data_IF_596983314707
#
_entry.id   IF_596983314707
#
_cell.length_a   1.000
_cell.length_b   1.000
_cell.length_c   1.000
_cell.angle_alpha   90.00
_cell.angle_beta   90.00
_cell.angle_gamma   90.00
#
_symmetry.space_group_name_H-M   'P 1'
#
loop_
_entity.id
_entity.type
_entity.pdbx_description
1 polymer ?
#
# COMPACT_ATOMS: atom_id res chain seq x y z
N UNK A 1 18.59 27.97 9.04
CA UNK A 1 19.60 26.37 8.34
C UNK A 1 18.87 25.04 8.64
N UNK A 2 18.32 24.97 8.24
CA UNK A 2 17.43 23.27 8.58
C UNK A 2 18.64 22.42 8.51
N UNK A 3 18.56 21.51 9.27
CA UNK A 3 19.72 20.53 9.11
C UNK A 3 19.01 19.69 7.90
N UNK A 4 20.31 19.50 6.81
CA UNK A 4 20.19 18.39 5.89
C UNK A 4 20.31 17.46 6.46
N UNK A 5 18.73 16.60 6.56
CA UNK A 5 18.57 15.39 6.73
C UNK A 5 18.79 14.21 5.73
N UNK A 6 19.54 13.18 6.41
CA UNK A 6 20.73 12.46 5.13
C UNK A 6 19.30 12.18 4.42
N UNK A 7 19.25 11.77 3.05
CA UNK A 7 18.92 11.33 2.20
C UNK A 7 18.50 10.11 2.81
N UNK A 8 16.98 9.59 2.80
CA UNK A 8 16.73 8.54 3.53
C UNK A 8 16.92 7.08 2.74
N UNK A 9 17.72 6.47 3.61
CA UNK A 9 18.14 4.81 2.68
C UNK A 9 17.81 4.50 1.93
N UNK A 10 16.33 4.42 1.82
CA UNK A 10 15.65 3.66 0.78
C UNK A 10 15.84 4.47 -0.64
N UNK A 11 16.37 5.82 -0.92
CA UNK A 11 16.65 6.49 -2.01
C UNK A 11 17.45 5.84 -2.76
N UNK A 12 18.70 5.65 -1.95
CA UNK A 12 19.80 4.95 -2.57
C UNK A 12 19.76 3.33 -3.05
N UNK A 13 18.99 2.92 -2.46
CA UNK A 13 18.44 1.76 -3.21
C UNK A 13 17.36 1.86 -4.35
N UNK A 14 16.58 2.94 -4.06
CA UNK A 14 16.08 3.10 -5.88
C UNK A 14 16.62 3.60 -6.73
N UNK A 15 17.34 4.76 -6.46
CA UNK A 15 18.52 5.23 -7.41
C UNK A 15 19.75 4.25 -7.67
N UNK A 16 20.07 2.79 -7.24
CA UNK A 16 20.77 1.75 -7.49
C UNK A 16 19.96 1.18 -8.34
N UNK A 17 18.57 0.69 -8.08
CA UNK A 17 17.64 0.00 -8.87
C UNK A 17 17.66 1.00 -10.56
N UNK A 18 17.62 2.24 -10.63
CA UNK A 18 17.30 3.05 -11.86
C UNK A 18 18.43 3.00 -12.33
N UNK A 19 19.82 2.63 -11.88
CA UNK A 19 20.88 2.64 -12.58
C UNK A 19 21.07 1.56 -13.18
N UNK A 20 20.96 0.46 -12.77
CA UNK A 20 20.62 -1.23 -12.94
C UNK A 20 19.74 -1.15 -14.15
N UNK A 21 18.66 -0.47 -14.18
CA UNK A 21 17.74 -0.22 -15.39
C UNK A 21 18.36 0.63 -16.25
N UNK A 22 19.22 1.26 -16.33
CA UNK A 22 19.67 2.25 -17.03
C UNK A 22 18.68 3.67 -17.52
N UNK A 23 18.25 4.05 -16.24
CA UNK A 23 17.48 5.01 -15.90
C UNK A 23 18.14 6.25 -15.20
N UNK A 24 17.27 7.48 -15.78
CA UNK A 24 18.26 8.38 -14.97
C UNK A 24 17.76 8.39 -13.32
N UNK A 25 18.49 8.85 -12.41
CA UNK A 25 18.02 9.06 -11.11
C UNK A 25 17.81 11.08 -11.29
N UNK A 26 16.73 11.27 -11.11
CA UNK A 26 16.34 12.80 -11.32
C UNK A 26 15.64 13.06 -9.78
N UNK A 27 15.71 14.39 -9.74
CA UNK A 27 14.56 14.97 -8.79
C UNK A 27 13.64 14.80 -8.40
N UNK A 28 12.92 14.91 -8.98
CA UNK A 28 11.32 14.67 -9.87
C UNK A 28 10.95 13.16 -9.21
N UNK A 29 11.91 12.42 -9.73
CA UNK A 29 11.54 10.78 -8.88
C UNK A 29 12.25 10.26 -7.74
N UNK A 30 12.99 11.14 -7.52
CA UNK A 30 13.53 10.96 -6.04
C UNK A 30 12.18 11.64 -4.60
N UNK A 31 11.64 13.25 -5.30
CA UNK A 31 10.81 13.65 -4.34
C UNK A 31 9.41 12.73 -4.32
N UNK A 32 9.32 12.16 -5.47
CA UNK A 32 7.95 10.92 -5.68
C UNK A 32 7.99 10.04 -4.61
N UNK A 33 9.16 9.28 -4.11
CA UNK A 33 10.06 8.54 -3.62
C UNK A 33 10.17 8.94 -1.82
N UNK A 34 10.23 10.08 -1.69
CA UNK A 34 10.60 10.44 -0.63
C UNK A 34 9.09 10.81 -0.21
N UNK A 35 8.13 10.79 -0.83
CA UNK A 35 6.81 11.47 -0.06
C UNK A 35 6.25 9.82 0.23
N UNK A 36 6.40 9.14 -0.70
CA UNK A 36 6.21 7.28 -0.69
C UNK A 36 6.52 6.64 0.56
N UNK A 37 7.76 6.98 0.69
CA UNK A 37 8.92 6.92 2.35
C UNK A 37 8.70 7.38 3.40
N UNK A 38 8.56 8.44 3.81
CA UNK A 38 7.69 9.39 4.54
C UNK A 38 6.54 9.28 5.15
N UNK A 39 5.43 8.52 4.41
CA UNK A 39 4.03 8.07 5.07
C UNK A 39 3.91 6.81 5.46
N UNK A 40 3.37 6.27 6.17
CA UNK A 40 3.02 5.28 7.15
C UNK A 40 1.40 4.69 6.22
N UNK A 41 1.17 5.27 5.46
CA UNK A 41 -0.22 5.55 4.92
C UNK A 41 -0.61 4.62 3.47
N UNK A 42 -1.48 4.21 3.27
CA UNK A 42 -2.09 3.90 1.82
C UNK A 42 -2.11 5.34 0.82
N UNK A 43 -0.94 5.89 0.20
CA UNK A 43 -1.15 6.96 -0.28
C UNK A 43 -2.09 6.65 -1.79
N UNK A 44 -2.84 7.50 -2.75
CA UNK A 44 -3.22 7.40 -3.75
C UNK A 44 -2.17 8.52 -4.49
N UNK A 45 -2.72 8.17 -5.79
CA UNK A 45 -1.74 9.34 -6.30
C UNK A 45 -1.94 10.96 -6.47
N UNK A 46 -3.26 10.99 -5.53
CA UNK A 46 -4.23 12.75 -5.48
C UNK A 46 -3.18 12.92 -4.38
N UNK A 47 -2.98 11.75 -3.11
CA UNK A 47 -2.73 12.24 -1.82
C UNK A 47 -1.05 12.41 -2.37
N UNK A 48 -0.44 11.73 -2.69
CA UNK A 48 0.73 11.73 -3.20
C UNK A 48 1.44 13.12 -3.89
N UNK A 49 0.55 13.35 -5.29
CA UNK A 49 0.19 15.16 -5.30
C UNK A 49 0.07 16.44 -4.79
N UNK A 50 -1.18 16.33 -3.72
CA UNK A 50 -1.23 17.23 -2.62
C UNK A 50 -0.12 17.47 -1.59
N UNK A 51 0.82 16.47 -1.34
CA UNK A 51 2.10 16.11 -0.79
C UNK A 51 3.25 16.76 -1.02
N UNK A 52 3.53 16.57 -2.48
CA UNK A 52 4.41 17.29 -3.39
C UNK A 52 4.01 18.78 -3.51
N UNK A 53 3.11 19.09 -3.96
CA UNK A 53 2.59 20.40 -3.70
C UNK A 53 2.51 21.07 -2.42
N UNK A 54 2.22 20.64 -1.48
CA UNK A 54 2.93 21.44 -0.09
C UNK A 54 4.65 21.22 0.32
N UNK A 55 5.06 20.28 -0.26
CA UNK A 55 6.42 21.05 -0.21
C UNK A 55 7.26 21.51 -1.28
N UNK A 56 6.37 22.46 -2.17
CA UNK A 56 6.99 23.08 -2.97
C UNK A 56 6.98 22.50 -4.92
N UNK A 57 6.85 21.39 -4.51
CA UNK A 57 7.36 20.67 -6.04
C UNK A 57 6.08 20.32 -6.77
N UNK A 58 6.32 21.35 -8.24
CA UNK A 58 4.98 20.91 -9.30
C UNK A 58 5.43 19.96 -9.96
N UNK A 59 5.40 18.55 -9.69
CA UNK A 59 5.24 17.07 -10.19
C UNK A 59 3.63 16.65 -10.68
N UNK A 60 3.68 16.59 -12.29
CA UNK A 60 2.20 16.29 -13.12
C UNK A 60 1.85 14.52 -12.63
N UNK A 61 1.16 14.53 -12.61
CA UNK A 61 0.45 12.90 -12.55
C UNK A 61 0.45 11.53 -13.38
N UNK A 62 1.24 12.57 -14.42
CA UNK A 62 1.53 11.29 -15.17
C UNK A 62 3.61 10.67 -14.76
N UNK A 63 4.18 11.41 -14.70
CA UNK A 63 5.12 11.90 -13.87
C UNK A 63 5.41 10.62 -12.70
N UNK A 64 4.56 10.97 -12.05
CA UNK A 64 3.66 10.47 -10.46
C UNK A 64 4.06 8.86 -10.40
N UNK A 65 2.51 8.52 -11.58
CA UNK A 65 2.60 6.86 -12.14
C UNK A 65 3.86 6.17 -12.31
N UNK A 66 4.65 6.99 -13.05
CA UNK A 66 5.44 6.18 -14.01
C UNK A 66 6.78 5.81 -13.13
N UNK A 67 6.91 7.03 -11.82
CA UNK A 67 7.70 6.70 -11.24
C UNK A 67 7.44 5.61 -10.46
N UNK A 68 6.21 5.66 -9.69
CA UNK A 68 5.26 4.61 -8.64
C UNK A 68 5.29 3.13 -9.60
N UNK A 69 5.31 2.81 -10.96
CA UNK A 69 5.24 1.83 -11.92
C UNK A 69 7.22 1.70 -11.48
N UNK A 70 7.94 2.29 -11.05
CA UNK A 70 9.08 1.63 -11.07
C UNK A 70 9.59 1.30 -9.59
N UNK A 71 8.88 2.07 -8.59
CA UNK A 71 9.09 1.72 -7.14
C UNK A 71 8.21 0.29 -6.67
N UNK A 72 7.14 -0.19 -7.50
CA UNK A 72 6.70 -1.35 -7.78
C UNK A 72 7.55 -2.35 -7.78
N UNK A 73 8.26 -2.24 -9.38
CA UNK A 73 8.94 -3.14 -9.89
C UNK A 73 10.42 -3.54 -9.46
N UNK A 74 10.81 -2.07 -8.45
CA UNK A 74 12.26 -2.45 -7.16
C UNK A 74 11.64 -3.24 -6.28
N UNK A 75 10.31 -3.10 -5.88
CA UNK A 75 9.91 -3.90 -4.76
C UNK A 75 10.03 -3.09 -3.77
N UNK A 76 10.36 -1.73 -3.22
CA UNK A 76 10.11 -0.96 -2.69
C UNK A 76 8.88 -0.25 -1.95
N UNK A 77 7.85 -0.55 -2.55
CA UNK A 77 6.48 0.10 -2.83
C UNK A 77 5.97 -1.51 -3.12
N UNK A 78 4.42 -1.29 -2.89
CA UNK A 78 3.61 -2.96 -2.59
C UNK A 78 2.55 -1.32 -3.12
N UNK A 79 1.77 -1.95 -4.41
CA UNK A 79 0.36 -1.71 -4.90
C UNK A 79 -0.94 -2.21 -4.15
N UNK A 80 -1.83 -1.73 -3.82
CA UNK A 80 -3.24 -1.96 -3.28
C UNK A 80 -4.39 -1.79 -3.95
N UNK A 81 -5.37 -2.28 -4.42
CA UNK A 81 -6.06 -1.99 -5.19
C UNK A 81 -7.54 -2.63 -4.06
N UNK A 82 -8.32 -1.84 -3.84
CA UNK A 82 -9.17 -1.75 -2.91
C UNK A 82 -10.41 -1.82 -3.28
N UNK A 83 -10.77 -1.67 -4.51
CA UNK A 83 -12.01 -1.62 -5.16
C UNK A 83 -12.50 -0.30 -5.58
N UNK A 84 -11.94 1.00 -5.02
CA UNK A 84 -11.95 2.57 -5.29
C UNK A 84 -12.24 3.19 -6.78
N UNK A 85 -11.58 1.52 -7.75
CA UNK A 85 -11.06 2.79 -9.06
C UNK A 85 -9.95 3.26 -9.50
N UNK A 86 -9.32 3.61 -8.26
CA UNK A 86 -8.01 3.54 -7.65
C UNK A 86 -7.26 2.84 -7.56
N UNK A 87 -5.84 3.02 -7.30
CA UNK A 87 -4.96 2.42 -6.85
C UNK A 87 -4.02 3.38 -5.56
N UNK A 88 -3.88 2.40 -4.49
CA UNK A 88 -2.78 2.98 -3.14
C UNK A 88 -1.70 2.69 -3.26
N UNK A 89 -0.83 3.15 -2.50
CA UNK A 89 0.81 2.77 -2.66
C UNK A 89 0.99 2.46 -0.87
N UNK A 90 1.69 1.63 -0.98
CA UNK A 90 2.84 1.58 0.67
C UNK A 90 3.99 1.54 0.29
N UNK A 91 5.06 1.69 1.46
CA UNK A 91 6.16 1.31 1.22
C UNK A 91 6.67 0.23 2.10
N UNK A 92 7.30 -0.88 1.78
CA UNK A 92 7.58 -1.91 2.52
C UNK A 92 8.39 -2.46 3.41
N UNK A 93 9.04 -1.06 3.51
CA UNK A 93 10.21 -0.76 4.49
C UNK A 93 9.35 -0.50 6.21
N UNK A 94 8.15 -0.22 5.97
CA UNK A 94 7.75 -0.06 7.72
C UNK A 94 7.73 -1.00 8.20
N UNK A 95 8.65 -0.55 9.66
CA UNK A 95 8.83 -1.59 11.01
C UNK A 95 7.34 -2.58 11.24
N UNK A 96 6.45 -1.96 10.42
CA UNK A 96 5.24 -2.15 10.98
C UNK A 96 5.46 -3.72 10.31
N UNK A 97 4.51 -4.22 11.70
CA UNK A 97 3.94 -5.87 11.43
C UNK A 97 3.52 -6.12 10.47
N UNK A 98 3.29 -7.09 9.40
CA UNK A 98 2.13 -7.35 8.25
C UNK A 98 0.55 -7.51 9.36
N UNK A 99 0.18 -6.80 8.10
CA UNK A 99 -0.62 -6.34 8.69
C UNK A 99 -2.14 -6.42 7.30
N UNK A 100 -3.72 -6.87 7.90
CA UNK A 100 -3.88 -7.02 6.87
C UNK A 100 -5.26 -6.21 6.64
N UNK A 101 -5.90 -6.55 5.70
CA UNK A 101 -7.17 -4.82 5.55
C UNK A 101 -8.48 -5.52 5.57
N UNK A 102 -9.33 -4.54 6.33
CA UNK A 102 -11.10 -4.72 6.26
C UNK A 102 -11.44 -3.59 5.32
N UNK A 103 -12.14 -3.27 4.42
CA UNK A 103 -12.17 -3.05 3.48
C UNK A 103 -13.84 -2.31 2.89
N UNK A 104 -14.29 -1.50 3.51
CA UNK A 104 -15.66 -0.82 3.47
C UNK A 104 -15.92 -0.85 1.87
N UNK A 105 -16.89 -1.65 1.51
CA UNK A 105 -17.49 -1.70 -0.14
C UNK A 105 -18.50 -0.34 -0.63
N UNK A 106 -18.51 0.36 0.89
CA UNK A 106 -19.82 1.53 0.86
C UNK A 106 -19.18 2.99 0.53
N UNK A 107 -18.48 3.34 1.58
CA UNK A 107 -17.40 4.30 1.41
C UNK A 107 -16.22 4.03 1.39
N UNK A 108 -15.41 2.94 0.75
CA UNK A 108 -14.03 3.20 0.44
C UNK A 108 -12.96 3.00 1.76
N UNK A 109 -13.08 2.94 3.00
CA UNK A 109 -12.46 2.98 4.30
C UNK A 109 -11.74 1.94 4.34
N UNK A 110 -10.74 2.07 4.48
CA UNK A 110 -9.87 0.55 5.10
C UNK A 110 -9.09 0.71 6.50
N UNK A 111 -9.53 -0.48 7.19
CA UNK A 111 -9.05 -0.34 8.32
C UNK A 111 -8.01 -1.91 8.72
N UNK A 112 -6.67 -1.64 8.65
CA UNK A 112 -5.61 -2.41 9.11
C UNK A 112 -5.88 -3.45 10.30
N UNK A 113 -5.65 -4.46 11.29
CA UNK A 113 -5.35 -5.70 11.60
C UNK A 113 -3.98 -6.19 11.34
N UNK A 114 -3.84 -6.65 12.97
CA UNK A 114 -2.70 -7.67 13.00
C UNK A 114 -3.48 -8.98 14.10
N UNK A 115 -3.11 -10.01 13.52
CA UNK A 115 -3.69 -11.48 14.09
C UNK A 115 -2.46 -12.23 14.15
N UNK A 116 -2.37 -12.40 15.64
CA UNK A 116 -1.38 -13.95 15.64
C UNK A 116 -2.09 -14.99 15.77
N UNK A 117 -3.35 -15.31 15.48
CA UNK A 117 -3.69 -16.58 15.04
C UNK A 117 -3.60 -16.91 13.18
N UNK A 118 -4.12 -15.38 13.24
CA UNK A 118 -3.54 -15.40 11.42
C UNK A 118 -2.10 -16.24 10.91
N UNK A 119 -1.33 -15.57 11.77
CA UNK A 119 0.29 -15.94 11.63
C UNK A 119 0.36 -17.34 11.98
N UNK A 120 -0.48 -17.95 13.11
CA UNK A 120 -0.25 -19.43 13.62
C UNK A 120 -0.93 -20.89 11.84
N UNK A 121 -1.74 -19.78 11.65
CA UNK A 121 -1.87 -20.60 10.76
C UNK A 121 -1.37 -20.98 9.52
N UNK A 122 -0.68 -19.82 8.89
CA UNK A 122 -0.46 -19.74 7.91
C UNK A 122 1.25 -20.05 8.10
N UNK A 123 2.08 -20.14 9.64
CA UNK A 123 2.78 -21.32 10.08
C UNK A 123 2.94 -22.56 9.92
N UNK A 124 1.52 -22.95 10.27
CA UNK A 124 1.27 -24.45 10.29
C UNK A 124 1.27 -25.12 8.67
N UNK A 125 0.75 -24.13 8.10
CA UNK A 125 -0.25 -24.48 6.62
C UNK A 125 1.48 -25.07 5.97
N UNK A 126 2.35 -24.05 6.16
CA UNK A 126 3.65 -23.78 5.65
C UNK A 126 4.47 -24.84 6.04
N UNK A 127 4.69 -25.37 7.02
CA UNK A 127 5.52 -26.49 7.66
C UNK A 127 4.34 -28.08 6.92
N UNK A 128 3.12 -27.95 7.19
CA UNK A 128 2.64 -29.20 6.63
C UNK A 128 2.44 -29.40 5.03
N UNK A 129 2.77 -28.62 4.66
CA UNK A 129 2.85 -28.44 2.68
C UNK A 129 4.31 -28.17 2.52
N UNK A 130 5.23 -28.23 3.02
CA UNK A 130 6.72 -27.73 3.12
C UNK A 130 7.03 -26.64 1.97
N UNK A 131 6.27 -25.57 2.48
CA UNK A 131 5.75 -24.70 1.43
C UNK A 131 6.86 -23.91 1.47
N UNK A 132 7.54 -22.79 0.75
CA UNK A 132 8.29 -21.50 1.49
C UNK A 132 7.94 -20.03 0.72
N UNK A 133 6.41 -19.89 1.45
CA UNK A 133 5.77 -18.64 0.59
C UNK A 133 7.03 -17.23 0.67
N UNK A 134 6.64 -16.59 -0.10
CA UNK A 134 6.91 -15.63 -0.61
C UNK A 134 6.41 -13.95 -0.62
N UNK A 135 4.53 -14.11 -0.51
CA UNK A 135 3.99 -13.06 0.18
C UNK A 135 2.67 -14.04 0.78
N UNK A 136 1.95 -13.49 1.51
CA UNK A 136 0.52 -13.42 1.61
C UNK A 136 -0.03 -12.07 1.44
N UNK A 137 -1.64 -12.34 1.80
CA UNK A 137 -2.62 -11.18 1.47
C UNK A 137 -3.73 -11.95 2.27
N UNK A 138 -4.40 -10.88 2.76
CA UNK A 138 -5.33 -11.19 3.37
C UNK A 138 -6.91 -9.93 3.38
N UNK A 139 -7.51 -9.79 2.87
CA UNK A 139 -8.36 -8.03 2.89
C UNK A 139 -9.98 -9.22 2.74
N UNK A 140 -10.15 -8.47 3.94
CA UNK A 140 -12.16 -8.72 4.54
C UNK A 140 -12.90 -8.19 3.79
N UNK A 141 -13.44 -7.97 2.76
CA UNK A 141 -14.76 -6.97 2.01
C UNK A 141 -16.36 -7.07 2.84
N UNK A 142 -16.99 -5.60 3.22
CA UNK A 142 -17.71 -5.81 3.62
C UNK A 142 -18.21 -4.12 3.91
N UNK A 143 -19.42 -4.07 5.05
CA UNK A 143 -19.62 -2.44 5.71
C UNK A 143 -19.06 -2.14 6.66
N UNK A 144 -18.31 -0.90 6.48
CA UNK A 144 -17.92 -0.51 8.11
C UNK A 144 -18.67 -0.46 9.51
N UNK A 145 -18.41 0.14 10.24
CA UNK A 145 -19.48 0.52 11.47
C UNK A 145 -20.37 1.00 11.00
N UNK A 146 -20.16 2.48 10.75
CA UNK A 146 -20.72 3.67 10.33
C UNK A 146 -21.50 3.22 9.18
N UNK A 147 -21.57 2.89 8.39
CA UNK A 147 -22.01 2.11 6.82
C UNK A 147 -23.49 1.21 7.77
N UNK A 148 -22.96 0.24 8.75
CA UNK A 148 -23.95 -0.40 9.23
C UNK A 148 -24.98 0.23 9.98
N UNK A 149 -24.37 1.55 10.61
CA UNK A 149 -25.07 2.51 11.26
C UNK A 149 -26.11 3.34 10.68
N UNK A 150 -25.92 3.55 9.50
CA UNK A 150 -26.34 4.29 8.40
C UNK A 150 -27.24 3.58 7.89
N UNK A 151 -27.81 2.46 8.25
CA UNK A 151 -28.27 1.71 7.83
C UNK A 151 -28.11 1.42 6.04
N UNK A 152 -26.84 1.30 5.94
CA UNK A 152 -26.31 1.20 4.23
C UNK A 152 -26.81 -0.75 4.03
N UNK A 153 -27.43 -1.02 3.21
CA UNK A 153 -26.84 -2.57 2.77
C UNK A 153 -26.52 -2.84 1.43
N UNK A 154 -25.88 -4.07 1.10
CA UNK A 154 -25.21 -4.69 0.72
C UNK A 154 -25.98 -5.32 -0.86
N UNK A 155 -25.90 -5.07 -2.15
CA UNK A 155 -27.10 -6.00 -2.82
C UNK A 155 -26.53 -7.15 -2.67
N UNK A 156 -27.69 -8.21 -2.45
CA UNK A 156 -27.84 -9.38 -2.15
C UNK A 156 -27.57 -10.33 -3.34
N UNK A 157 -27.21 -9.84 -4.15
CA UNK A 157 -26.68 -10.70 -5.71
C UNK A 157 -25.14 -11.03 -5.15
N UNK A 158 -24.82 -12.45 -4.62
CA UNK A 158 -23.13 -13.03 -4.64
C UNK A 158 -22.49 -12.62 -3.66
N UNK A 159 -22.79 -12.19 -2.31
CA UNK A 159 -22.26 -11.82 -1.50
C UNK A 159 -22.27 -12.23 -0.38
N UNK A 160 -22.67 -13.68 -0.35
CA UNK A 160 -22.38 -14.30 1.00
C UNK A 160 -20.72 -14.61 1.50
N UNK A 161 -20.43 -14.25 2.51
CA UNK A 161 -19.43 -14.63 3.03
C UNK A 161 -19.62 -16.15 3.19
N UNK A 162 -18.71 -17.17 2.63
CA UNK A 162 -19.37 -18.62 3.09
C UNK A 162 -18.94 -18.91 4.45
N UNK A 163 -18.14 -18.31 5.34
CA UNK A 163 -17.69 -18.47 6.98
C UNK A 163 -19.64 -18.30 7.46
N UNK A 164 -20.01 -17.55 6.88
CA UNK A 164 -21.71 -17.38 7.81
C UNK A 164 -22.29 -18.42 7.43
N UNK A 165 -21.82 -19.82 6.81
CA UNK A 165 -23.10 -20.83 6.62
C UNK A 165 -22.38 -21.73 7.96
N UNK A 166 -21.63 -21.81 8.48
CA UNK A 166 -20.97 -23.02 9.53
C UNK A 166 -21.70 -22.86 10.49
#
# INVERSE_FOLDING_TARGET
MSPLLAPHPVLRLFGRFLREQGLPVTHQREAVAEVVFDSDEHLSVDDIEQDLRARGERIGKATIYRTLDLLVRSRLVEEHDFGEGFKRYEHRLSVRPIHEHLICLNCGSVAEFESNELYGVEKRVRREHGFAPVRHRLEIYGLCQDCRKAGVELPNEGLTCPIETV
#
